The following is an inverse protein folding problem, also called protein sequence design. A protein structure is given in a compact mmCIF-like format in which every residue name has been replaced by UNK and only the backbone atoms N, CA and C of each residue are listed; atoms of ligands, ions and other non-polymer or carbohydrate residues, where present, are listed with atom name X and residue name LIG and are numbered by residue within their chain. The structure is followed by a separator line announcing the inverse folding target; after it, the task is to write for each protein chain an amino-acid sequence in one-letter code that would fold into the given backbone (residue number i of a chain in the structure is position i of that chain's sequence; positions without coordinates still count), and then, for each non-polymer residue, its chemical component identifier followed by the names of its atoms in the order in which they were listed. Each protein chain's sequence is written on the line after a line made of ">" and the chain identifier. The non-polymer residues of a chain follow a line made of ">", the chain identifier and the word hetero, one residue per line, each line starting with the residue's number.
data_IF_906516743189
#
_entry.id   IF_906516743189
#
_cell.length_a   1.000
_cell.length_b   1.000
_cell.length_c   1.000
_cell.angle_alpha   90.00
_cell.angle_beta   90.00
_cell.angle_gamma   90.00
#
_symmetry.space_group_name_H-M   'P 1'
#
loop_
_entity.id
_entity.type
_entity.pdbx_description
1 polymer ?
#
# COMPACT_ATOMS: atom_id res chain seq x y z
N UNK A 1 31.63 -19.34 22.06
CA UNK A 1 30.94 -20.48 22.29
C UNK A 1 31.17 -20.84 23.60
N UNK A 2 29.69 -21.15 24.07
CA UNK A 2 29.66 -22.23 25.14
C UNK A 2 28.23 -22.08 25.46
N UNK A 3 27.98 -23.06 24.55
CA UNK A 3 26.46 -23.80 24.59
C UNK A 3 26.34 -24.48 25.78
N UNK A 4 24.71 -24.19 26.88
CA UNK A 4 24.09 -25.22 27.68
C UNK A 4 22.43 -24.51 27.27
N UNK A 5 21.81 -25.80 26.79
CA UNK A 5 20.92 -26.37 26.55
C UNK A 5 20.55 -26.68 28.03
N UNK A 6 19.07 -25.95 28.47
CA UNK A 6 18.34 -26.67 29.83
C UNK A 6 16.93 -26.33 29.55
N UNK A 7 16.10 -27.63 28.70
CA UNK A 7 14.90 -27.83 28.38
C UNK A 7 14.32 -28.09 30.02
N UNK A 8 13.25 -27.56 30.83
CA UNK A 8 12.70 -27.90 31.82
C UNK A 8 11.18 -27.58 30.61
N UNK A 9 10.10 -28.66 30.76
CA UNK A 9 8.84 -28.27 30.45
C UNK A 9 7.78 -28.79 31.43
N UNK A 10 6.90 -27.56 31.99
CA UNK A 10 6.19 -27.63 33.01
C UNK A 10 5.06 -26.93 32.07
N UNK A 11 3.86 -26.63 32.64
CA UNK A 11 3.01 -27.66 33.31
C UNK A 11 1.52 -26.75 33.06
N UNK A 12 0.81 -27.84 31.60
CA UNK A 12 -0.69 -27.75 31.94
C UNK A 12 -1.53 -27.45 33.22
N UNK A 13 -1.74 -26.45 33.26
CA UNK A 13 -3.47 -25.77 34.21
C UNK A 13 -4.19 -25.28 33.75
N UNK A 14 -4.99 -26.26 32.92
CA UNK A 14 -6.27 -26.03 32.46
C UNK A 14 -7.38 -25.40 34.01
N UNK A 15 -7.58 -23.74 33.75
CA UNK A 15 -8.58 -22.83 34.83
C UNK A 15 -9.64 -21.93 33.88
N UNK A 16 -10.90 -23.08 33.69
CA UNK A 16 -11.73 -22.18 32.52
C UNK A 16 -12.37 -21.08 33.57
N UNK A 17 -12.84 -20.33 33.08
CA UNK A 17 -13.32 -19.44 33.65
C UNK A 17 -14.47 -18.80 32.61
N UNK A 18 -15.96 -18.66 33.00
CA UNK A 18 -16.82 -17.96 31.97
C UNK A 18 -17.45 -17.50 31.08
N UNK A 19 -18.10 -17.78 29.44
CA UNK A 19 -18.69 -16.73 29.31
C UNK A 19 -18.98 -15.64 29.64
N UNK A 20 -18.80 -14.62 29.95
CA UNK A 20 -19.82 -13.68 29.63
C UNK A 20 -19.64 -13.06 27.93
N UNK A 21 -20.70 -13.27 27.66
CA UNK A 21 -21.12 -12.60 26.39
C UNK A 21 -21.44 -11.55 26.46
N UNK A 22 -20.61 -10.34 26.92
CA UNK A 22 -20.70 -8.99 26.12
C UNK A 22 -20.92 -8.85 25.04
N UNK A 23 -22.38 -8.59 24.99
CA UNK A 23 -22.51 -7.97 23.46
C UNK A 23 -21.54 -6.77 22.79
N UNK A 24 -20.00 -7.23 23.06
CA UNK A 24 -19.25 -5.61 22.23
C UNK A 24 -20.32 -5.87 20.51
N UNK A 25 -20.98 -3.98 21.04
CA UNK A 25 -20.73 -3.89 19.45
C UNK A 25 -19.84 -3.87 18.56
N UNK A 26 -20.33 -4.94 17.45
CA UNK A 26 -18.73 -5.26 16.59
C UNK A 26 -18.24 -3.34 16.32
N UNK A 27 -16.92 -3.69 16.65
CA UNK A 27 -16.37 -2.47 15.68
C UNK A 27 -15.72 -2.43 14.96
N UNK A 28 -16.32 -1.25 14.08
CA UNK A 28 -16.32 -1.22 12.63
C UNK A 28 -14.80 -1.69 12.12
N UNK A 29 -15.04 -2.55 11.01
CA UNK A 29 -13.03 -3.15 10.72
C UNK A 29 -12.63 -1.85 10.90
N UNK A 30 -11.61 -1.67 11.11
CA UNK A 30 -10.74 -0.37 10.54
C UNK A 30 -9.79 -1.10 9.42
N UNK A 31 -10.84 -1.56 8.52
CA UNK A 31 -10.07 -2.10 7.26
C UNK A 31 -10.11 -1.33 5.98
N UNK A 32 -9.64 -0.90 5.22
CA UNK A 32 -10.16 0.08 4.11
C UNK A 32 -11.11 -0.37 3.38
N UNK A 33 -11.91 1.30 3.20
CA UNK A 33 -13.06 0.74 1.93
C UNK A 33 -12.25 1.45 0.51
N UNK A 34 -13.11 0.93 -0.23
CA UNK A 34 -13.64 1.66 -1.56
C UNK A 34 -12.99 2.69 -1.38
N UNK A 35 -14.11 3.42 -0.49
CA UNK A 35 -13.91 5.40 -0.27
C UNK A 35 -12.80 5.93 0.06
N UNK A 36 -11.85 4.88 1.37
CA UNK A 36 -10.59 5.31 1.52
C UNK A 36 -9.43 5.09 0.12
N UNK A 37 -9.46 3.96 -0.51
CA UNK A 37 -9.13 4.55 -1.82
C UNK A 37 -8.98 5.54 -2.87
N UNK A 38 -10.41 5.69 -3.32
CA UNK A 38 -10.83 6.69 -3.74
C UNK A 38 -9.94 8.08 -3.54
N UNK A 39 -10.20 8.25 -2.00
CA UNK A 39 -9.27 9.68 -1.63
C UNK A 39 -8.42 10.13 -1.87
N UNK A 40 -7.41 8.75 -1.35
CA UNK A 40 -6.02 8.13 -1.58
C UNK A 40 -5.58 8.14 -2.94
N UNK A 41 -6.25 7.96 -3.89
CA UNK A 41 -6.05 7.72 -5.53
C UNK A 41 -6.21 9.18 -5.91
N UNK A 42 -7.41 9.99 -5.38
CA UNK A 42 -7.76 11.55 -5.99
C UNK A 42 -6.84 12.31 -5.10
N UNK A 43 -5.64 12.23 -4.29
CA UNK A 43 -5.19 13.41 -3.56
C UNK A 43 -3.52 12.90 -4.12
N UNK A 44 -3.66 11.98 -4.47
CA UNK A 44 -2.03 11.56 -5.00
C UNK A 44 -1.95 11.82 -6.66
N UNK A 45 -3.35 11.63 -7.39
CA UNK A 45 -3.37 12.72 -8.70
C UNK A 45 -3.53 14.05 -8.85
N UNK A 46 -4.17 14.67 -7.71
CA UNK A 46 -3.74 16.02 -7.54
C UNK A 46 -2.56 16.16 -7.58
N UNK A 47 -1.75 16.19 -6.47
CA UNK A 47 -0.12 15.88 -6.77
C UNK A 47 0.43 15.71 -7.98
N UNK A 48 0.19 14.44 -8.58
CA UNK A 48 0.71 14.15 -9.94
C UNK A 48 0.84 15.23 -10.81
N UNK A 49 -0.55 16.15 -10.89
CA UNK A 49 -1.36 17.07 -11.55
C UNK A 49 -0.48 18.37 -11.40
N UNK A 50 0.42 18.48 -10.85
CA UNK A 50 1.53 19.40 -10.27
C UNK A 50 2.66 19.55 -11.14
N UNK A 51 3.13 18.40 -11.99
CA UNK A 51 4.00 17.98 -12.68
C UNK A 51 3.98 17.77 -14.09
N UNK A 52 4.64 18.24 -14.80
CA UNK A 52 4.28 18.35 -16.93
C UNK A 52 4.13 17.18 -16.81
N UNK A 53 3.69 16.85 -17.51
CA UNK A 53 2.90 15.63 -18.60
C UNK A 53 4.02 14.34 -18.75
N UNK A 54 5.16 15.32 -19.21
CA UNK A 54 6.69 14.18 -19.80
C UNK A 54 7.70 14.27 -18.40
N UNK A 55 7.00 14.74 -17.53
CA UNK A 55 8.09 14.54 -15.85
C UNK A 55 8.06 13.05 -15.81
N UNK A 56 9.29 12.36 -15.65
CA UNK A 56 9.36 10.51 -14.97
C UNK A 56 8.57 10.56 -14.08
N UNK A 57 8.71 11.23 -13.10
CA UNK A 57 7.99 11.29 -11.68
C UNK A 57 6.76 11.34 -11.46
N UNK A 58 5.81 11.76 -12.65
CA UNK A 58 4.34 12.23 -12.65
C UNK A 58 3.94 10.78 -13.38
N UNK A 59 5.22 10.43 -14.35
CA UNK A 59 4.89 8.95 -15.32
C UNK A 59 4.86 7.92 -14.45
N UNK A 60 5.71 7.66 -13.34
CA UNK A 60 5.76 6.60 -12.12
C UNK A 60 4.43 6.43 -11.65
N UNK A 61 4.67 8.09 -11.07
CA UNK A 61 3.46 8.12 -10.11
C UNK A 61 1.36 7.44 -10.98
N UNK A 62 1.30 8.06 -12.12
CA UNK A 62 0.46 7.60 -12.94
C UNK A 62 0.27 5.79 -13.08
N UNK A 63 1.52 5.23 -12.94
CA UNK A 63 1.47 3.35 -13.32
C UNK A 63 1.52 3.22 -11.91
N UNK A 64 1.81 3.75 -10.70
CA UNK A 64 1.32 3.36 -9.30
C UNK A 64 0.03 3.37 -9.15
N UNK A 65 -0.69 4.35 -9.54
CA UNK A 65 -2.34 5.15 -9.30
C UNK A 65 -3.25 3.91 -10.52
N UNK A 66 -2.44 3.15 -11.47
CA UNK A 66 -3.01 2.45 -12.56
C UNK A 66 -3.20 1.25 -11.44
N UNK A 67 -2.29 0.81 -10.93
CA UNK A 67 -2.50 -0.43 -10.16
C UNK A 67 -3.63 -0.40 -8.68
N UNK A 68 -2.97 0.44 -8.08
CA UNK A 68 -3.89 0.98 -6.92
C UNK A 68 -5.54 0.74 -7.38
N UNK A 69 -5.92 1.56 -8.78
CA UNK A 69 -7.33 1.15 -8.72
C UNK A 69 -7.65 -0.75 -9.63
N UNK A 70 -6.58 -1.17 -10.09
CA UNK A 70 -6.45 -2.54 -10.27
C UNK A 70 -7.01 -3.23 -9.11
N UNK A 71 -6.25 -3.32 -7.82
CA UNK A 71 -6.26 -3.74 -6.77
C UNK A 71 -7.56 -3.59 -6.17
N UNK A 72 -7.82 -2.17 -5.98
CA UNK A 72 -9.38 -2.12 -5.42
C UNK A 72 -10.43 -2.34 -6.39
N UNK A 73 -10.28 -2.64 -7.29
CA UNK A 73 -11.02 -3.95 -8.35
C UNK A 73 -11.26 -4.88 -8.10
N UNK A 74 -10.40 -5.65 -7.38
CA UNK A 74 -9.95 -7.08 -7.02
C UNK A 74 -10.70 -6.97 -5.10
N UNK A 75 -10.64 -6.08 -4.88
CA UNK A 75 -11.17 -6.25 -3.75
C UNK A 75 -10.06 -5.65 -2.71
N UNK A 76 -9.13 -5.77 -2.58
CA UNK A 76 -7.60 -5.40 -2.14
C UNK A 76 -7.27 -3.62 -1.73
N UNK A 77 -8.43 -3.49 -1.04
CA UNK A 77 -7.97 -1.91 -0.57
C UNK A 77 -6.82 -1.68 0.20
N UNK A 78 -6.31 -2.56 0.89
CA UNK A 78 -4.61 -2.05 1.74
C UNK A 78 -3.84 -1.60 0.39
N UNK A 79 -3.69 -2.78 -0.65
CA UNK A 79 -2.95 -2.80 -1.41
C UNK A 79 -2.96 -1.50 -2.50
N UNK A 80 -4.42 -1.13 -2.38
CA UNK A 80 -4.82 0.39 -3.05
C UNK A 80 -3.89 1.36 -2.72
N UNK A 81 -4.02 1.01 -0.83
CA UNK A 81 -3.28 2.51 -0.25
C UNK A 81 -2.08 2.52 -0.30
N UNK A 82 -1.04 1.41 -0.21
CA UNK A 82 0.07 1.16 -0.39
C UNK A 82 0.67 1.69 -2.39
N UNK A 83 -0.23 1.32 -2.75
CA UNK A 83 0.17 2.10 -4.73
C UNK A 83 -0.01 3.34 -4.45
N UNK A 84 -0.94 4.12 -4.23
CA UNK A 84 -1.54 5.06 -3.68
C UNK A 84 -0.08 6.07 -3.43
N UNK A 85 0.15 5.11 -1.85
CA UNK A 85 1.47 6.27 -1.33
C UNK A 85 2.25 6.23 -1.77
N UNK A 86 2.71 5.11 -2.99
CA UNK A 86 3.94 4.99 -3.73
C UNK A 86 3.98 6.02 -4.99
N UNK A 87 2.89 6.25 -5.10
CA UNK A 87 2.56 7.23 -6.06
C UNK A 87 2.76 8.65 -5.54
N UNK A 88 2.24 9.05 -4.59
CA UNK A 88 2.71 10.61 -3.81
C UNK A 88 4.42 10.29 -3.70
N UNK A 89 5.13 9.06 -3.51
CA UNK A 89 6.31 9.21 -2.97
C UNK A 89 7.28 9.55 -4.35
N UNK A 90 6.86 8.57 -5.67
CA UNK A 90 7.04 9.55 -6.88
C UNK A 90 7.56 10.90 -6.96
N UNK A 91 6.66 11.79 -6.39
CA UNK A 91 6.07 12.97 -6.74
C UNK A 91 6.83 13.73 -6.19
N UNK A 92 6.89 13.40 -4.42
CA UNK A 92 7.61 14.31 -3.25
C UNK A 92 8.74 14.11 -3.75
N UNK A 93 9.37 13.28 -3.88
CA UNK A 93 11.02 12.56 -4.08
C UNK A 93 11.63 12.84 -5.08
N UNK A 94 10.80 12.88 -6.47
CA UNK A 94 11.65 13.27 -7.74
C UNK A 94 12.57 12.33 -7.68
N UNK A 95 12.77 11.46 -7.72
CA UNK A 95 13.77 10.58 -7.87
C UNK A 95 14.49 9.92 -9.31
N UNK A 96 13.28 10.39 -10.41
CA UNK A 96 13.57 10.26 -11.69
C UNK A 96 13.77 11.24 -12.71
N UNK A 97 15.32 11.30 -12.96
CA UNK A 97 15.60 12.32 -14.31
C UNK A 97 16.51 11.44 -15.12
N UNK A 98 16.18 12.41 -16.20
CA UNK A 98 16.96 12.03 -17.75
C UNK A 98 17.66 13.26 -17.79
N UNK A 99 19.38 12.58 -18.60
CA UNK A 99 19.83 13.79 -19.35
C UNK A 99 18.61 14.87 -20.08
N UNK A 100 19.59 15.75 -20.42
CA UNK A 100 18.43 16.49 -21.27
C UNK A 100 19.07 16.28 -22.74
N UNK A 101 17.43 16.01 -23.43
CA UNK A 101 16.87 15.99 -24.54
C UNK A 101 16.83 14.15 -24.62
N UNK A 102 17.25 13.27 -23.63
CA UNK A 102 16.82 12.28 -23.56
C UNK A 102 15.18 11.99 -23.05
N UNK A 103 14.15 11.13 -23.60
CA UNK A 103 13.24 10.32 -23.04
C UNK A 103 12.92 9.02 -22.73
N UNK A 104 12.40 8.85 -21.97
CA UNK A 104 11.50 7.88 -21.32
C UNK A 104 10.91 6.82 -23.04
N UNK A 105 11.23 5.66 -23.01
CA UNK A 105 11.14 4.61 -24.31
C UNK A 105 10.02 3.63 -23.46
N UNK A 106 8.97 4.41 -23.73
CA UNK A 106 7.91 3.52 -22.99
C UNK A 106 7.52 2.35 -24.27
N UNK A 107 7.34 0.81 -24.42
CA UNK A 107 7.26 0.02 -25.31
C UNK A 107 5.83 -0.29 -25.32
N UNK A 108 5.55 -0.55 -26.72
CA UNK A 108 4.10 -1.22 -26.91
C UNK A 108 4.18 -2.51 -26.50
N UNK A 109 2.67 -2.94 -26.43
CA UNK A 109 2.59 -4.51 -26.23
C UNK A 109 2.81 -5.53 -26.93
N UNK A 110 3.08 -4.29 -28.29
CA UNK A 110 3.61 -5.72 -29.53
C UNK A 110 4.81 -5.59 -29.76
N UNK A 111 5.41 -4.51 -29.46
CA UNK A 111 6.89 -4.55 -29.48
C UNK A 111 8.08 -5.71 -28.68
#
# INVERSE_FOLDING_TARGET
>A
MNVSRAKLYALCLVVGWAAAASGEAAAASDEPTWEDCKVAVAEARALSAELPPDNLSRYFAERHLHQALAEAGNGEFDECLDMAARATQQVRERRHDLPPGERLRVLKADE
#
